data_IF_893265504551
#
_entry.id   IF_893265504551
#
_cell.length_a   1.000
_cell.length_b   1.000
_cell.length_c   1.000
_cell.angle_alpha   90.00
_cell.angle_beta   90.00
_cell.angle_gamma   90.00
#
_symmetry.space_group_name_H-M   'P 1'
#
loop_
_entity.id
_entity.type
_entity.pdbx_description
1 polymer ?
#
# COMPACT_ATOMS: atom_id res chain seq x y z
N UNK A 1 -5.92 2.72 -14.41
CA UNK A 1 -5.24 3.04 -13.42
C UNK A 1 -3.80 2.89 -13.25
N UNK A 2 -2.48 3.35 -13.15
CA UNK A 2 -0.95 3.59 -13.87
C UNK A 2 -0.32 3.45 -12.64
N UNK A 3 -0.08 2.38 -12.41
CA UNK A 3 1.02 2.13 -11.16
C UNK A 3 2.97 2.67 -11.41
N UNK A 4 3.46 2.91 -10.91
CA UNK A 4 4.90 4.39 -11.14
C UNK A 4 5.49 2.63 -11.59
N UNK A 5 6.72 3.29 -12.52
CA UNK A 5 7.63 2.46 -13.08
C UNK A 5 8.49 1.91 -11.67
N UNK A 6 8.94 2.99 -11.05
CA UNK A 6 9.56 2.25 -9.78
C UNK A 6 8.71 1.66 -8.61
N UNK A 7 7.56 1.76 -8.68
CA UNK A 7 6.94 0.64 -7.64
C UNK A 7 6.89 -0.51 -8.16
N UNK A 8 6.56 -0.49 -9.80
CA UNK A 8 6.68 -2.21 -10.31
C UNK A 8 8.15 -2.47 -10.19
N UNK A 9 9.17 -1.55 -10.34
CA UNK A 9 11.04 -2.16 -10.27
C UNK A 9 10.91 -2.49 -8.51
N UNK A 10 10.09 -2.22 -7.35
CA UNK A 10 10.29 -2.35 -5.38
C UNK A 10 9.55 -3.83 -6.02
N UNK A 11 8.61 -3.96 -6.49
CA UNK A 11 7.43 -5.19 -6.21
C UNK A 11 8.37 -6.53 -7.23
N UNK A 12 8.60 -5.99 -8.66
CA UNK A 12 9.59 -7.48 -9.56
C UNK A 12 11.01 -7.29 -8.41
N UNK A 13 11.36 -6.78 -7.37
CA UNK A 13 12.28 -7.20 -7.05
C UNK A 13 12.30 -8.05 -5.75
N UNK A 14 11.41 -8.92 -5.49
CA UNK A 14 10.83 -9.47 -4.19
C UNK A 14 10.70 -11.14 -4.45
N UNK A 15 11.20 -12.04 -3.70
CA UNK A 15 11.24 -13.34 -4.39
C UNK A 15 10.13 -14.09 -3.37
N UNK A 16 9.51 -13.58 -2.99
CA UNK A 16 8.13 -14.21 -2.40
C UNK A 16 6.93 -13.83 -2.84
N UNK A 17 5.47 -14.02 -2.60
CA UNK A 17 4.19 -13.38 -2.46
C UNK A 17 4.08 -12.44 -1.53
N UNK A 18 4.65 -13.11 -0.25
CA UNK A 18 4.39 -12.50 1.41
C UNK A 18 5.55 -11.44 1.21
N UNK A 19 6.90 -11.47 0.75
CA UNK A 19 7.60 -10.42 0.69
C UNK A 19 7.04 -8.94 -0.08
N UNK A 20 6.46 -9.62 -1.50
CA UNK A 20 5.74 -8.43 -2.34
C UNK A 20 4.87 -7.59 -1.98
N UNK A 21 4.24 -8.66 -0.87
CA UNK A 21 2.65 -8.12 -0.23
C UNK A 21 3.32 -6.93 0.56
N UNK A 22 4.44 -7.26 2.04
CA UNK A 22 5.30 -6.79 2.90
C UNK A 22 5.48 -5.39 1.72
N UNK A 23 6.76 -5.33 1.09
CA UNK A 23 6.80 -4.18 0.42
C UNK A 23 5.96 -3.50 -0.41
N UNK A 24 4.83 -3.75 -0.65
CA UNK A 24 3.71 -3.34 -1.41
C UNK A 24 2.89 -2.18 -0.14
N UNK A 25 2.85 -2.83 1.39
CA UNK A 25 2.07 -2.33 2.51
C UNK A 25 2.96 -1.01 2.71
N UNK A 26 4.30 -1.45 2.89
CA UNK A 26 5.14 -0.67 3.11
C UNK A 26 5.13 0.77 2.53
N UNK A 27 5.05 0.46 1.24
CA UNK A 27 5.07 2.19 0.06
C UNK A 27 3.73 2.69 0.38
N UNK A 28 2.60 1.42 0.28
CA UNK A 28 1.11 2.46 0.43
C UNK A 28 1.25 3.53 2.30
N UNK A 29 2.08 2.86 3.19
CA UNK A 29 1.63 2.96 4.20
C UNK A 29 2.40 4.25 4.39
N UNK A 30 3.47 4.80 3.87
CA UNK A 30 4.17 5.87 3.50
C UNK A 30 3.37 7.05 2.45
N UNK A 31 3.25 6.34 1.24
CA UNK A 31 2.00 7.28 0.54
C UNK A 31 1.02 7.96 1.51
N UNK A 32 0.54 7.58 2.05
CA UNK A 32 -1.00 7.71 3.10
C UNK A 32 -0.06 8.58 4.38
N UNK A 33 0.85 8.38 4.52
CA UNK A 33 1.41 9.45 5.70
C UNK A 33 1.91 10.72 5.11
N UNK A 34 2.86 10.82 3.82
CA UNK A 34 3.10 12.23 3.35
C UNK A 34 1.92 12.58 2.88
N UNK A 35 1.08 12.27 2.24
CA UNK A 35 -0.40 12.34 1.80
C UNK A 35 -1.38 13.02 2.79
N UNK A 36 -1.04 12.68 4.29
CA UNK A 36 -2.26 13.07 5.87
C UNK A 36 -1.95 14.66 5.69
N UNK A 37 -1.09 15.73 5.15
CA UNK A 37 -1.16 16.94 4.78
C UNK A 37 -1.81 17.42 4.25
N UNK A 38 -2.06 17.39 3.01
CA UNK A 38 -2.56 17.59 1.84
C UNK A 38 -3.61 17.16 1.21
N UNK A 39 -4.63 16.15 1.86
CA UNK A 39 -6.07 15.63 2.46
C UNK A 39 -6.83 15.47 3.15
N UNK A 40 -7.90 15.73 3.39
CA UNK A 40 -9.06 15.58 4.59
C UNK A 40 -9.37 14.21 4.82
N UNK A 41 -8.94 13.28 3.61
CA UNK A 41 -9.26 12.17 4.12
C UNK A 41 -9.01 11.10 3.05
N UNK A 42 -9.31 9.44 2.73
CA UNK A 42 -8.78 8.87 1.93
C UNK A 42 -9.87 7.62 1.67
N UNK A 43 -9.71 7.12 0.70
CA UNK A 43 -10.87 6.37 0.21
C UNK A 43 -9.76 4.77 0.03
N UNK A 44 -10.06 3.55 0.59
CA UNK A 44 -9.02 2.56 0.53
C UNK A 44 -10.63 1.66 -0.25
N UNK A 45 -9.58 1.25 -1.15
CA UNK A 45 -10.35 0.26 -1.84
C UNK A 45 -9.71 -1.33 -1.67
N UNK A 46 -10.29 -2.52 -0.19
CA UNK A 46 -9.43 -3.45 -0.44
C UNK A 46 -9.27 -4.49 -1.87
N UNK A 47 -7.86 -4.75 -2.05
CA UNK A 47 -7.92 -5.41 -3.21
C UNK A 47 -8.52 -6.84 -2.85
N UNK A 48 -9.25 -7.48 -3.85
CA UNK A 48 -9.97 -9.05 -3.49
C UNK A 48 -10.48 -9.24 -2.46
N UNK A 49 -10.84 -8.43 -1.47
CA UNK A 49 -12.10 -8.35 -0.31
C UNK A 49 -11.07 -8.47 0.90
N UNK A 50 -9.62 -8.33 0.69
CA UNK A 50 -9.00 -8.39 2.01
C UNK A 50 -9.00 -7.10 2.94
N UNK A 51 -9.76 -6.86 3.70
CA UNK A 51 -10.28 -5.83 4.51
C UNK A 51 -8.99 -5.72 5.43
N UNK A 52 -9.06 -6.92 6.26
CA UNK A 52 -7.76 -6.72 6.97
C UNK A 52 -6.78 -5.77 6.87
N UNK A 53 -5.90 -6.05 5.82
CA UNK A 53 -4.67 -5.24 5.28
C UNK A 53 -5.53 -3.96 5.19
N UNK A 54 -6.56 -3.84 4.85
CA UNK A 54 -7.16 -2.15 5.06
C UNK A 54 -7.23 -1.30 6.07
N UNK A 55 -7.13 -2.29 7.45
CA UNK A 55 -7.18 -1.98 8.42
C UNK A 55 -5.66 -1.73 9.29
N UNK A 56 -4.75 -2.64 8.59
CA UNK A 56 -3.33 -2.52 9.24
C UNK A 56 -3.10 -1.30 8.69
N UNK A 57 -3.33 -0.98 7.13
CA UNK A 57 -2.48 0.03 6.42
C UNK A 57 -3.15 1.61 6.97
N UNK A 58 -3.73 1.66 7.66
CA UNK A 58 -4.53 2.95 8.66
C UNK A 58 -4.24 2.36 10.24
N UNK A 59 -3.11 1.82 10.71
CA UNK A 59 -2.30 1.62 11.95
C UNK A 59 -3.94 1.34 12.75
N UNK A 60 -4.70 1.34 12.52
CA UNK A 60 -5.54 1.25 13.23
C UNK A 60 -5.63 -0.63 14.34
N UNK A 61 -5.19 -1.09 14.03
CA UNK A 61 -4.48 -2.63 14.42
C UNK A 61 -2.96 -2.93 14.41
#
# INVERSE_FOLDING_TARGET
MVVPEWVRREMNSTSSVEESMEKGMKIAVEFLREAKPMVQGVYIMPPAKKYQMAVEMLGLI
#
